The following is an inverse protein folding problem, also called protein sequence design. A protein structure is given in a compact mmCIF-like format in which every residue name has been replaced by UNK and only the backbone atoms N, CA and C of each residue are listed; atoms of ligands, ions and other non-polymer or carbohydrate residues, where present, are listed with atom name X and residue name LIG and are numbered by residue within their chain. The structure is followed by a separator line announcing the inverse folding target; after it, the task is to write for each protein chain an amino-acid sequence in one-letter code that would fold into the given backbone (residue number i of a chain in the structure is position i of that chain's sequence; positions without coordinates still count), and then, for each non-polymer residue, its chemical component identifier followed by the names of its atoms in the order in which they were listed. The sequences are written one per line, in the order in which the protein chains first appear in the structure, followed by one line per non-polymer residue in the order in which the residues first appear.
data_IF_196983507871
#
_entry.id   IF_196983507871
#
_cell.length_a   1.000
_cell.length_b   1.000
_cell.length_c   1.000
_cell.angle_alpha   90.00
_cell.angle_beta   90.00
_cell.angle_gamma   90.00
#
_symmetry.space_group_name_H-M   'P 1'
#
loop_
_entity.id
_entity.type
_entity.pdbx_description
1 polymer ?
#
# COMPACT_ATOMS: atom_id res chain seq x y z
N UNK A 1 -19.02 3.35 -6.65
CA UNK A 1 -17.60 3.27 -6.05
C UNK A 1 -16.81 2.77 -6.97
N UNK A 2 -15.54 3.22 -7.55
CA UNK A 2 -15.05 3.13 -8.27
C UNK A 2 -13.74 2.72 -7.53
N UNK A 3 -12.80 1.36 -8.08
CA UNK A 3 -11.86 1.07 -7.64
C UNK A 3 -10.15 0.55 -8.65
N UNK A 4 -9.58 1.47 -8.88
CA UNK A 4 -8.08 0.99 -9.76
C UNK A 4 -7.31 0.49 -8.38
N UNK A 5 -6.82 -0.94 -9.10
CA UNK A 5 -5.98 -1.66 -8.86
C UNK A 5 -4.71 -2.07 -9.72
N UNK A 6 -3.47 -1.42 -8.67
CA UNK A 6 -2.23 -0.64 -9.82
C UNK A 6 -1.66 -2.56 -10.24
N UNK A 7 -1.57 -3.20 -11.29
CA UNK A 7 -0.62 -4.36 -11.17
C UNK A 7 0.86 -3.64 -11.98
N UNK A 8 1.85 -4.42 -10.63
CA UNK A 8 3.28 -4.28 -11.20
C UNK A 8 3.75 -6.15 -12.08
N UNK A 9 5.22 -6.11 -12.52
CA UNK A 9 5.48 -7.42 -13.05
C UNK A 9 5.81 -8.32 -11.68
N UNK A 10 5.23 -8.93 -11.09
CA UNK A 10 5.35 -9.62 -9.59
C UNK A 10 4.36 -9.23 -8.27
N UNK A 11 3.21 -8.85 -8.75
CA UNK A 11 2.19 -8.70 -8.00
C UNK A 11 1.46 -10.12 -8.05
N UNK A 12 0.94 -10.18 -6.35
CA UNK A 12 0.62 -11.71 -6.41
C UNK A 12 -1.07 -11.67 -6.18
N UNK A 13 -1.09 -10.38 -5.28
CA UNK A 13 -2.62 -10.22 -4.73
C UNK A 13 -3.54 -9.44 -5.15
N UNK A 14 -3.40 -8.88 -7.14
CA UNK A 14 -4.19 -8.31 -7.65
C UNK A 14 -5.13 -8.72 -7.80
N UNK A 15 -5.53 -10.09 -7.96
CA UNK A 15 -6.54 -10.89 -8.01
C UNK A 15 -7.21 -10.88 -6.74
N UNK A 16 -7.45 -11.20 -5.81
CA UNK A 16 -7.55 -11.18 -4.38
C UNK A 16 -8.40 -10.06 -3.99
N UNK A 17 -7.76 -8.62 -4.39
CA UNK A 17 -7.75 -7.42 -4.21
C UNK A 17 -9.44 -7.16 -5.08
N UNK A 18 -8.95 -7.66 -6.09
CA UNK A 18 -10.28 -7.71 -7.26
C UNK A 18 -11.50 -8.33 -6.66
N UNK A 19 -11.18 -9.26 -6.00
CA UNK A 19 -12.30 -10.59 -6.16
C UNK A 19 -12.98 -10.18 -4.62
N UNK A 20 -12.23 -9.01 -3.62
CA UNK A 20 -12.67 -8.76 -2.39
C UNK A 20 -13.35 -7.89 -2.59
N UNK A 21 -13.17 -6.68 -3.48
CA UNK A 21 -13.73 -5.33 -3.87
C UNK A 21 -14.88 -5.54 -4.91
N UNK A 22 -14.84 -6.68 -5.84
CA UNK A 22 -15.99 -6.51 -6.64
C UNK A 22 -16.78 -7.79 -6.20
N UNK A 23 -16.06 -8.82 -6.19
CA UNK A 23 -16.76 -9.85 -5.74
C UNK A 23 -17.70 -10.22 -4.52
N UNK A 24 -17.16 -9.45 -3.50
CA UNK A 24 -18.05 -9.34 -2.21
C UNK A 24 -18.47 -8.11 -1.84
N UNK A 25 -17.93 -7.12 -2.06
CA UNK A 25 -18.26 -5.49 -1.66
C UNK A 25 -19.42 -5.02 -2.98
N UNK A 26 -19.03 -5.96 -3.68
CA UNK A 26 -20.03 -5.22 -5.16
C UNK A 26 -19.43 -3.68 -5.62
N UNK A 27 -18.49 -3.67 -5.28
CA UNK A 27 -17.58 -2.31 -5.70
C UNK A 27 -16.99 -2.50 -7.58
N UNK A 28 -17.30 -1.40 -8.31
CA UNK A 28 -17.28 -1.33 -9.89
C UNK A 28 -14.97 -1.58 -9.56
N UNK A 29 -14.45 -2.32 -9.84
CA UNK A 29 -13.06 -2.55 -10.00
C UNK A 29 -12.46 -2.98 -10.72
N UNK A 30 -11.34 -2.20 -11.58
CA UNK A 30 -10.24 -2.84 -13.09
C UNK A 30 -8.64 -2.24 -12.38
N UNK A 31 -8.15 -3.26 -12.78
CA UNK A 31 -6.97 -3.46 -12.65
C UNK A 31 -6.05 -2.54 -13.65
N UNK A 32 -5.31 -1.61 -13.03
CA UNK A 32 -4.38 -0.68 -14.00
C UNK A 32 -2.76 -1.24 -14.20
N UNK A 33 -2.46 -1.26 -15.40
CA UNK A 33 -1.29 -1.67 -15.06
C UNK A 33 -0.15 -0.35 -15.53
N UNK A 34 0.93 -0.73 -14.81
CA UNK A 34 1.88 -0.31 -14.08
C UNK A 34 2.39 0.52 -15.03
N UNK A 35 2.39 0.48 -15.75
CA UNK A 35 2.72 1.66 -17.49
C UNK A 35 1.23 2.74 -17.83
N UNK A 36 0.06 2.30 -17.29
CA UNK A 36 -1.14 3.05 -17.83
C UNK A 36 -0.77 4.26 -16.53
N UNK A 37 -0.79 5.58 -16.86
CA UNK A 37 -1.09 7.10 -16.48
C UNK A 37 -2.60 7.19 -15.83
N UNK A 38 -3.69 7.02 -16.95
CA UNK A 38 -4.98 7.34 -16.58
C UNK A 38 -5.40 7.04 -15.60
N UNK A 39 -5.55 7.72 -14.24
CA UNK A 39 -6.24 7.44 -13.20
C UNK A 39 -7.20 7.77 -12.86
N UNK A 40 -7.97 8.81 -13.94
CA UNK A 40 -9.21 9.46 -13.94
C UNK A 40 -10.33 8.34 -13.46
N UNK A 41 -11.32 9.00 -12.82
CA UNK A 41 -12.74 7.81 -12.64
C UNK A 41 -12.64 7.10 -11.84
N UNK A 42 -11.44 6.93 -10.90
CA UNK A 42 -11.29 6.35 -9.94
C UNK A 42 -11.61 7.09 -8.49
N UNK A 43 -13.02 6.21 -7.45
CA UNK A 43 -13.01 6.75 -6.19
C UNK A 43 -11.53 6.59 -5.18
N UNK A 44 -11.06 5.81 -5.36
CA UNK A 44 -10.14 4.97 -4.86
C UNK A 44 -8.64 4.49 -5.63
N UNK A 45 -7.74 4.26 -5.30
CA UNK A 45 -6.77 3.07 -5.86
C UNK A 45 -6.00 2.12 -5.17
N UNK A 46 -6.05 1.44 -5.08
CA UNK A 46 -5.03 0.41 -4.65
C UNK A 46 -3.77 -0.66 -5.23
N UNK A 47 -2.63 -0.48 -3.85
CA UNK A 47 -1.82 -1.12 -4.53
C UNK A 47 -1.49 -2.41 -3.92
N UNK A 48 -2.00 -4.08 -4.40
CA UNK A 48 -1.83 -4.68 -4.00
C UNK A 48 -0.75 -5.55 -3.27
N UNK A 49 -0.65 -6.76 -2.74
CA UNK A 49 0.50 -7.23 -1.92
C UNK A 49 1.50 -8.03 -3.11
N UNK A 50 2.57 -8.45 -2.52
CA UNK A 50 3.16 -9.16 -4.11
C UNK A 50 4.83 -9.17 -3.73
N UNK A 51 5.54 -9.00 -5.34
CA UNK A 51 7.01 -8.99 -5.13
C UNK A 51 7.31 -8.08 -6.15
N UNK A 52 6.76 -6.79 -6.37
CA UNK A 52 7.20 -6.01 -7.42
C UNK A 52 8.72 -5.99 -7.91
N UNK A 53 8.25 -6.33 -9.10
CA UNK A 53 9.67 -6.28 -9.87
C UNK A 53 10.65 -7.56 -9.32
N UNK A 54 10.52 -8.19 -8.59
CA UNK A 54 10.99 -9.29 -7.82
C UNK A 54 11.75 -8.62 -6.42
N UNK A 55 11.70 -7.47 -5.99
CA UNK A 55 12.32 -6.96 -5.20
C UNK A 55 13.65 -6.65 -4.79
N UNK A 56 14.42 -6.88 -6.02
CA UNK A 56 15.78 -7.06 -6.17
C UNK A 56 16.77 -5.83 -5.51
N UNK A 57 16.02 -4.90 -5.36
CA UNK A 57 17.01 -3.72 -4.10
C UNK A 57 16.42 -3.67 -3.24
N UNK A 58 15.57 -3.01 -2.68
CA UNK A 58 14.61 -3.33 -1.39
C UNK A 58 12.97 -3.08 -1.78
N UNK A 59 12.51 -4.12 -0.74
CA UNK A 59 11.05 -4.21 -1.53
C UNK A 59 10.55 -2.60 -1.89
N UNK A 60 9.57 -2.54 -3.13
CA UNK A 60 9.09 -1.15 -3.65
C UNK A 60 9.66 -0.65 -4.02
N UNK A 61 11.09 -0.53 -4.19
CA UNK A 61 12.36 0.38 -4.41
C UNK A 61 12.18 0.59 -6.19
N UNK A 62 12.16 -0.74 -6.90
CA UNK A 62 11.86 -0.29 -8.78
C UNK A 62 10.74 0.11 -9.06
N UNK A 63 9.52 -0.43 -8.08
CA UNK A 63 8.08 0.21 -8.65
C UNK A 63 7.86 1.72 -8.74
N UNK A 64 8.52 2.16 -7.77
CA UNK A 64 8.27 3.66 -7.56
C UNK A 64 8.26 4.38 -8.98
N UNK A 65 9.35 3.43 -9.49
CA UNK A 65 9.79 4.38 -11.52
C UNK A 65 8.45 4.28 -12.05
N UNK A 66 7.58 3.58 -11.56
CA UNK A 66 6.47 2.88 -12.70
C UNK A 66 5.61 4.36 -13.31
N UNK A 67 4.94 4.42 -14.08
CA UNK A 67 4.77 5.36 -14.88
C UNK A 67 3.28 5.57 -13.85
N UNK A 68 2.44 4.61 -13.66
CA UNK A 68 1.64 4.68 -13.13
C UNK A 68 1.47 5.95 -11.96
N UNK A 69 2.61 5.68 -10.93
CA UNK A 69 3.17 6.05 -9.70
C UNK A 69 3.27 7.07 -9.58
N UNK A 70 4.06 7.67 -11.00
CA UNK A 70 3.33 9.27 -11.22
C UNK A 70 2.02 9.92 -10.95
N UNK A 71 1.16 9.28 -11.67
CA UNK A 71 -0.43 9.73 -11.75
C UNK A 71 -1.14 9.23 -10.31
N UNK A 72 -0.13 8.70 -9.39
CA UNK A 72 -0.70 8.33 -8.36
C UNK A 72 -0.57 8.78 -7.29
N UNK A 73 0.55 9.82 -7.67
CA UNK A 73 1.05 11.28 -6.57
C UNK A 73 0.53 12.52 -6.80
N UNK A 74 -0.25 12.51 -8.36
CA UNK A 74 -1.31 13.80 -8.79
C UNK A 74 -2.64 13.07 -7.87
N UNK A 75 -3.01 12.11 -7.86
CA UNK A 75 -4.55 11.56 -7.57
C UNK A 75 -4.08 11.75 -6.02
N UNK A 76 -3.28 11.44 -4.93
CA UNK A 76 -3.30 11.46 -4.17
C UNK A 76 -3.42 12.92 -3.77
N UNK A 77 -2.37 13.87 -3.77
CA UNK A 77 -2.00 15.24 -3.49
C UNK A 77 -3.64 16.07 -3.97
N UNK A 78 -4.20 15.57 -4.85
CA UNK A 78 -6.04 15.61 -5.04
C UNK A 78 -6.99 15.26 -4.01
N UNK A 79 -6.34 14.64 -3.18
CA UNK A 79 -6.90 14.46 -2.23
C UNK A 79 -7.80 12.54 -2.16
N UNK A 80 -7.15 11.68 -3.57
CA UNK A 80 -7.87 10.64 -3.75
C UNK A 80 -7.25 9.39 -2.61
N UNK A 81 -8.35 8.40 -2.57
CA UNK A 81 -7.78 7.86 -1.41
C UNK A 81 -6.89 6.62 -2.14
N UNK A 82 -5.95 6.40 -1.16
CA UNK A 82 -4.80 5.26 -1.40
C UNK A 82 -4.81 4.20 -0.51
N UNK A 83 -4.90 3.15 -0.56
CA UNK A 83 -4.78 1.87 0.07
C UNK A 83 -3.36 1.05 -0.56
N UNK A 84 -2.18 0.99 -0.07
CA UNK A 84 -1.31 -0.32 -0.08
C UNK A 84 -1.24 -1.24 1.11
N UNK A 85 -1.13 -2.39 0.48
CA UNK A 85 -1.14 -3.79 0.99
C UNK A 85 0.01 -4.33 0.80
N UNK A 86 0.67 -4.58 2.43
CA UNK A 86 1.62 -5.54 2.32
C UNK A 86 3.13 -4.92 1.19
N UNK A 87 3.52 -5.38 -0.02
CA UNK A 87 4.30 -5.19 -0.65
C UNK A 87 3.71 -3.55 -1.60
N UNK A 88 2.58 -3.49 -1.28
CA UNK A 88 2.06 -2.03 -1.66
C UNK A 88 1.40 -0.80 -0.95
N UNK A 89 2.11 -1.23 0.52
CA UNK A 89 2.66 -0.14 1.65
C UNK A 89 4.02 -0.11 1.64
N UNK A 90 4.86 -0.70 1.00
CA UNK A 90 6.46 -0.67 0.47
C UNK A 90 6.38 0.03 -0.35
N UNK A 91 5.93 0.51 -1.53
CA UNK A 91 5.92 0.87 -2.55
C UNK A 91 5.31 2.34 -2.08
N UNK A 92 4.49 2.91 -0.81
CA UNK A 92 3.92 4.16 -0.84
C UNK A 92 5.01 4.81 0.05
N UNK A 93 5.95 3.59 1.25
CA UNK A 93 6.44 4.56 1.73
C UNK A 93 8.01 4.95 0.89
N UNK A 94 8.00 4.26 -0.47
CA UNK A 94 9.18 4.25 -1.42
C UNK A 94 8.69 5.71 -2.32
N UNK A 95 7.55 6.02 -2.18
CA UNK A 95 7.19 7.54 -2.86
C UNK A 95 6.70 8.53 -1.93
N UNK A 96 7.41 8.07 -0.76
CA UNK A 96 7.18 8.86 0.48
C UNK A 96 5.54 9.66 0.54
N UNK A 97 4.63 8.73 0.01
CA UNK A 97 3.44 9.26 0.01
C UNK A 97 2.95 8.86 1.73
N UNK A 98 3.72 7.67 2.38
CA UNK A 98 3.75 7.55 3.80
C UNK A 98 5.09 7.97 4.95
N UNK A 99 4.78 8.19 5.59
CA UNK A 99 5.87 8.99 6.40
C UNK A 99 7.10 7.47 6.75
N UNK A 100 8.00 7.51 6.69
CA UNK A 100 9.47 6.55 7.31
C UNK A 100 10.28 5.95 6.06
N UNK A 101 11.10 5.32 6.72
CA UNK A 101 11.70 4.59 5.16
C UNK A 101 12.20 3.20 5.49
N UNK A 102 11.79 2.62 4.63
CA UNK A 102 12.32 1.15 4.46
C UNK A 102 13.87 0.65 4.76
N UNK A 103 14.13 -0.16 6.00
CA UNK A 103 15.58 -0.15 5.92
C UNK A 103 15.75 -1.82 6.12
N UNK A 104 16.64 -2.44 5.81
CA UNK A 104 17.00 -3.97 6.14
C UNK A 104 16.85 -4.43 7.68
N UNK A 105 16.81 -5.27 8.20
CA UNK A 105 16.57 -5.32 9.30
C UNK A 105 17.95 -5.46 10.07
N UNK A 106 18.12 -5.17 11.35
CA UNK A 106 19.49 -5.14 12.15
C UNK A 106 20.46 -5.97 12.05
N UNK A 107 19.97 -7.39 12.45
CA UNK A 107 20.94 -8.34 12.03
C UNK A 107 20.64 -8.93 10.87
N UNK A 108 20.38 -8.59 9.46
CA UNK A 108 20.24 -9.58 8.40
C UNK A 108 18.81 -10.68 8.36
N UNK A 109 18.30 -10.85 9.49
CA UNK A 109 17.35 -11.65 9.45
C UNK A 109 16.26 -12.01 9.68
N UNK A 110 15.21 -12.52 9.84
CA UNK A 110 13.48 -12.58 9.95
C UNK A 110 13.89 -11.88 11.23
N UNK A 111 13.00 -10.87 11.43
CA UNK A 111 12.30 -10.82 12.94
C UNK A 111 10.98 -11.10 13.15
N UNK A 112 10.53 -12.19 14.13
CA UNK A 112 9.19 -12.67 14.38
C UNK A 112 9.27 -12.47 15.78
N UNK A 113 8.85 -10.88 16.32
CA UNK A 113 7.71 -10.40 17.33
C UNK A 113 7.00 -9.44 17.73
N UNK A 114 6.26 -9.20 18.40
CA UNK A 114 5.05 -8.95 18.89
C UNK A 114 5.78 -7.08 18.43
N UNK A 115 5.20 -6.13 17.82
CA UNK A 115 5.46 -4.89 17.62
C UNK A 115 4.18 -3.79 17.86
N UNK A 116 5.04 -2.77 18.59
CA UNK A 116 3.50 -1.64 18.64
C UNK A 116 3.59 -1.11 17.90
N UNK A 117 2.14 -0.72 16.74
CA UNK A 117 1.42 -0.70 15.83
C UNK A 117 2.08 0.98 15.60
N UNK A 118 2.17 1.64 15.32
CA UNK A 118 2.41 3.53 14.25
C UNK A 118 1.30 4.01 14.05
N UNK A 119 0.57 4.83 15.00
CA UNK A 119 -0.86 5.39 14.26
C UNK A 119 -0.38 6.68 13.81
N UNK A 120 -0.22 7.15 12.18
CA UNK A 120 -0.22 8.74 12.07
C UNK A 120 -1.51 9.08 12.00
N UNK A 121 -2.96 8.89 12.52
CA UNK A 121 -3.75 9.25 12.50
C UNK A 121 -4.42 7.96 14.03
N UNK A 122 -5.15 8.91 14.90
CA UNK A 122 -5.31 8.10 15.86
C UNK A 122 -6.94 7.78 15.55
N UNK A 123 -7.30 6.66 15.63
CA UNK A 123 -8.83 6.17 15.62
C UNK A 123 -9.22 6.76 16.78
N UNK A 124 -10.91 6.67 16.89
CA UNK A 124 -11.27 6.65 17.73
C UNK A 124 -11.13 5.41 19.31
N UNK A 125 -11.11 4.33 17.97
CA UNK A 125 -10.74 2.63 18.48
C UNK A 125 -9.22 2.76 19.34
N UNK A 126 -8.32 3.62 18.91
CA UNK A 126 -6.98 3.03 19.61
C UNK A 126 -7.10 4.20 21.15
N UNK A 127 -7.81 5.00 21.55
CA UNK A 127 -7.59 6.09 22.76
C UNK A 127 -8.16 4.72 23.43
N UNK A 128 -8.76 3.80 23.43
CA UNK A 128 -9.27 2.66 24.64
C UNK A 128 -7.93 2.08 24.54
N UNK A 129 -6.85 1.45 23.71
CA UNK A 129 -5.61 0.58 23.72
C UNK A 129 -4.26 1.96 24.19
N UNK A 130 -4.57 2.82 24.64
CA UNK A 130 -3.57 3.34 24.93
C UNK A 130 -3.18 3.75 26.36
N UNK A 131 -4.47 3.00 27.09
CA UNK A 131 -4.31 3.06 28.87
C UNK A 131 -3.55 1.92 29.01
N UNK A 132 -2.48 0.82 28.00
CA UNK A 132 -1.66 -0.23 29.15
C UNK A 132 -0.94 1.07 30.11
N UNK A 133 -0.99 0.46 31.63
CA UNK A 133 -0.31 1.53 32.36
C UNK A 133 1.40 0.49 32.33
N UNK A 134 2.13 1.52 31.99
CA UNK A 134 3.28 0.93 32.02
C UNK A 134 4.21 0.47 33.33
N UNK A 135 3.76 -0.98 33.17
CA UNK A 135 4.59 -1.75 34.53
C UNK A 135 5.85 -1.38 34.38
N UNK A 136 6.06 -0.79 35.66
CA UNK A 136 7.26 -0.45 36.57
C UNK A 136 8.31 -1.69 36.55
#
# INVERSE_FOLDING_TARGET
MSIGVIVFPGSNCDRDVQWATEGCLGMKTRRVWHEETDLSGFDAIVLPGGFSYGDYLRCGAIARFAPALQSLIDFAAKGGRVLGICNGFQVLTELGLLPGALTRNRDLHFICEDACLLYTSPSPRDRTRSRMPSSA
#
